data_IF_643003511811
#
_entry.id   IF_643003511811
#
_cell.length_a   1.000
_cell.length_b   1.000
_cell.length_c   1.000
_cell.angle_alpha   90.00
_cell.angle_beta   90.00
_cell.angle_gamma   90.00
#
_symmetry.space_group_name_H-M   'P 1'
#
loop_
_entity.id
_entity.type
_entity.pdbx_description
1 polymer ?
#
# COMPACT_ATOMS: atom_id res chain seq x y z
N UNK A 1 4.52 23.91 68.37
CA UNK A 1 4.08 23.87 67.05
C UNK A 1 4.71 22.78 66.22
N UNK A 2 4.00 22.05 65.51
CA UNK A 2 4.73 21.21 64.89
C UNK A 2 4.36 21.37 63.33
N UNK A 3 5.68 21.61 62.88
CA UNK A 3 5.62 21.70 61.65
C UNK A 3 6.01 20.72 60.71
N UNK A 4 4.79 20.48 59.62
CA UNK A 4 4.43 19.24 59.33
C UNK A 4 5.31 19.37 57.90
N UNK A 5 6.49 18.58 57.84
CA UNK A 5 7.24 18.25 56.21
C UNK A 5 6.27 17.91 54.93
N UNK A 6 5.77 18.65 53.81
CA UNK A 6 4.99 18.08 53.10
C UNK A 6 5.82 17.60 52.11
N UNK A 7 5.58 16.11 51.82
CA UNK A 7 6.76 15.06 51.11
C UNK A 7 5.88 15.45 49.32
N UNK A 8 6.62 16.03 48.89
CA UNK A 8 5.76 15.79 47.42
C UNK A 8 6.69 14.71 46.58
N UNK A 9 5.85 14.08 46.66
CA UNK A 9 6.12 12.76 45.35
C UNK A 9 6.39 12.97 44.04
N UNK A 10 7.33 13.46 43.34
CA UNK A 10 7.00 13.59 42.07
C UNK A 10 6.80 12.14 41.10
N UNK A 11 5.38 12.57 40.57
CA UNK A 11 5.44 10.92 39.78
C UNK A 11 5.66 11.29 38.38
N UNK A 12 6.58 11.22 38.23
CA UNK A 12 7.42 11.04 37.13
C UNK A 12 6.87 10.23 35.66
N UNK A 13 5.64 10.60 34.55
CA UNK A 13 5.30 9.84 33.77
C UNK A 13 6.09 9.34 33.02
N UNK A 14 6.07 8.23 32.63
CA UNK A 14 6.83 7.50 31.46
C UNK A 14 6.14 7.75 30.29
N UNK A 15 6.42 8.78 29.57
CA UNK A 15 5.53 8.78 27.91
C UNK A 15 6.28 7.55 27.37
N UNK A 16 5.46 6.41 27.15
CA UNK A 16 5.84 5.28 26.43
C UNK A 16 5.26 6.04 25.00
N UNK A 17 6.89 6.78 23.87
CA UNK A 17 6.31 6.81 22.30
C UNK A 17 6.27 5.10 21.99
N UNK A 18 4.74 5.09 21.96
CA UNK A 18 4.68 4.02 20.55
C UNK A 18 5.23 4.81 19.21
N UNK A 19 5.59 3.78 18.44
CA UNK A 19 5.73 4.40 17.20
C UNK A 19 4.37 4.19 16.23
N UNK A 20 4.08 5.58 15.77
CA UNK A 20 2.80 5.94 14.99
C UNK A 20 2.67 4.72 14.26
N UNK A 21 1.32 4.15 13.88
CA UNK A 21 0.68 3.35 13.46
C UNK A 21 0.82 3.76 11.53
N UNK A 22 1.44 4.78 11.47
CA UNK A 22 1.68 5.95 9.96
C UNK A 22 2.55 4.92 9.09
N UNK A 23 3.73 4.75 10.39
CA UNK A 23 5.40 4.13 9.00
C UNK A 23 4.75 2.94 9.00
N UNK A 24 4.29 2.08 10.06
CA UNK A 24 3.75 0.61 10.01
C UNK A 24 3.17 0.07 8.64
N UNK A 25 1.95 1.03 8.53
CA UNK A 25 0.92 0.92 7.57
C UNK A 25 1.46 1.02 6.14
N UNK A 26 2.65 1.85 6.41
CA UNK A 26 3.10 2.42 4.73
C UNK A 26 4.18 1.37 4.19
N UNK A 27 5.08 0.30 5.52
CA UNK A 27 6.15 -0.72 5.19
C UNK A 27 4.89 -1.65 5.05
N UNK A 28 3.95 -2.00 5.10
CA UNK A 28 2.79 -3.71 5.35
C UNK A 28 2.85 -2.96 3.26
N UNK A 29 1.85 -1.85 3.17
CA UNK A 29 1.60 -1.83 1.78
C UNK A 29 2.57 -1.55 0.66
N UNK A 30 3.59 -0.78 0.97
CA UNK A 30 5.41 -1.29 0.06
C UNK A 30 5.26 -2.57 0.06
N UNK A 31 5.55 -3.18 0.73
CA UNK A 31 6.27 -5.10 0.62
C UNK A 31 4.96 -5.50 -0.06
N UNK A 32 3.73 -5.54 0.37
CA UNK A 32 2.73 -6.18 -0.65
C UNK A 32 2.62 -5.16 -2.09
N UNK A 33 3.19 -4.10 -2.15
CA UNK A 33 2.78 -3.64 -3.84
C UNK A 33 4.50 -4.34 -4.34
N UNK A 34 5.15 -4.10 -3.72
CA UNK A 34 6.39 -4.90 -4.56
C UNK A 34 6.54 -6.53 -4.78
N UNK A 35 5.79 -7.56 -3.72
CA UNK A 35 5.94 -8.49 -3.86
C UNK A 35 4.35 -8.47 -5.42
N UNK A 36 3.70 -7.96 -5.11
CA UNK A 36 2.60 -8.71 -6.16
C UNK A 36 1.68 -7.43 -7.32
N UNK A 37 2.92 -6.40 -6.93
CA UNK A 37 2.18 -5.11 -8.16
C UNK A 37 3.36 -5.36 -9.71
N UNK A 38 4.65 -4.60 -8.62
CA UNK A 38 5.84 -4.44 -9.02
C UNK A 38 6.20 -4.82 -10.46
N UNK A 39 6.13 -6.06 -10.84
CA UNK A 39 6.78 -6.88 -11.55
C UNK A 39 5.93 -6.56 -13.03
N UNK A 40 4.64 -6.01 -12.36
CA UNK A 40 4.10 -5.67 -14.13
C UNK A 40 3.92 -3.93 -13.73
N UNK A 41 3.70 -2.96 -12.74
CA UNK A 41 3.73 -1.63 -12.54
C UNK A 41 4.93 -0.71 -12.59
N UNK A 42 6.12 -1.83 -12.06
CA UNK A 42 7.49 -1.08 -11.76
C UNK A 42 7.45 0.08 -10.43
N UNK A 43 8.26 -0.06 -10.17
CA UNK A 43 8.46 0.89 -8.62
C UNK A 43 8.05 2.24 -8.35
N UNK A 44 8.13 3.01 -10.13
CA UNK A 44 7.58 3.92 -10.05
C UNK A 44 6.18 3.92 -10.39
N UNK A 45 5.39 2.63 -10.58
CA UNK A 45 3.63 2.66 -10.86
C UNK A 45 3.73 3.42 -12.11
N UNK A 46 4.53 3.30 -13.21
CA UNK A 46 4.23 3.55 -14.15
C UNK A 46 4.19 2.77 -15.12
N UNK A 47 4.34 1.06 -14.84
CA UNK A 47 3.73 0.43 -16.10
C UNK A 47 5.62 -0.11 -16.66
N UNK A 48 6.06 0.03 -15.66
CA UNK A 48 7.45 -0.19 -16.03
C UNK A 48 7.94 -1.30 -15.53
N UNK A 49 7.25 -2.69 -14.86
CA UNK A 49 7.97 -3.66 -14.63
C UNK A 49 8.63 -4.47 -15.68
N UNK A 50 9.24 -5.62 -15.23
CA UNK A 50 9.55 -6.53 -16.22
C UNK A 50 8.79 -7.22 -17.25
N UNK A 51 7.19 -7.33 -16.95
CA UNK A 51 6.42 -8.24 -17.49
C UNK A 51 5.24 -7.26 -18.29
N UNK A 52 5.65 -5.41 -17.83
CA UNK A 52 4.60 -4.54 -18.71
C UNK A 52 4.64 -4.85 -19.67
N UNK A 53 5.41 -5.04 -20.94
CA UNK A 53 5.56 -4.72 -22.09
C UNK A 53 4.96 -6.50 -22.65
N UNK A 54 4.98 -7.10 -21.97
CA UNK A 54 4.47 -8.81 -22.45
C UNK A 54 3.11 -8.87 -22.02
N UNK A 55 2.28 -8.07 -21.14
CA UNK A 55 1.15 -8.27 -21.07
C UNK A 55 0.22 -7.57 -22.11
N UNK A 56 -1.06 -8.30 -22.36
CA UNK A 56 -1.95 -7.51 -23.59
C UNK A 56 -3.10 -7.44 -22.33
N UNK A 57 -3.91 -6.22 -22.17
CA UNK A 57 -2.97 -4.64 -22.51
C UNK A 57 -2.08 -4.90 -21.93
N UNK A 58 -0.92 -3.90 -22.36
CA UNK A 58 0.10 -3.09 -21.84
C UNK A 58 -0.24 -2.47 -19.95
N UNK A 59 0.81 -2.67 -19.18
CA UNK A 59 0.65 -2.51 -17.55
C UNK A 59 0.48 -0.46 -18.03
N UNK A 60 -1.03 -0.28 -17.31
CA UNK A 60 -0.76 1.44 -17.61
C UNK A 60 -0.05 2.04 -16.73
N UNK A 61 0.47 3.35 -17.20
CA UNK A 61 0.99 3.89 -16.06
C UNK A 61 -0.15 5.03 -15.11
N UNK A 62 -0.05 4.69 -13.69
CA UNK A 62 -1.06 4.58 -12.81
C UNK A 62 -0.74 6.32 -12.23
N UNK A 63 0.37 6.86 -12.97
CA UNK A 63 0.89 8.60 -12.05
C UNK A 63 0.45 9.47 -13.36
N UNK A 64 -0.69 9.21 -14.26
CA UNK A 64 -1.38 10.43 -15.17
C UNK A 64 -2.69 10.98 -14.47
N UNK A 65 -2.51 11.98 -14.73
CA UNK A 65 -3.31 13.54 -14.32
C UNK A 65 -5.07 12.53 -14.83
N UNK A 66 -5.53 12.26 -15.54
CA UNK A 66 -6.49 10.84 -15.39
C UNK A 66 -6.53 9.99 -14.56
N UNK A 67 -5.51 8.79 -14.03
CA UNK A 67 -5.49 8.30 -13.14
C UNK A 67 -5.32 8.87 -11.91
N UNK A 68 -4.78 10.23 -11.36
CA UNK A 68 -4.98 11.23 -10.62
C UNK A 68 -6.38 11.45 -10.11
N UNK A 69 -6.81 11.65 -10.96
CA UNK A 69 -8.47 12.81 -10.89
C UNK A 69 -9.12 11.27 -10.57
N UNK A 70 -9.04 10.02 -11.47
CA UNK A 70 -9.86 8.93 -10.81
C UNK A 70 -9.48 8.83 -9.36
N UNK A 71 -8.56 8.79 -8.96
CA UNK A 71 -8.40 8.09 -7.36
C UNK A 71 -8.94 9.31 -6.65
N UNK A 72 -8.50 10.38 -6.62
CA UNK A 72 -9.49 11.82 -6.30
C UNK A 72 -10.68 11.52 -6.31
N UNK A 73 -11.05 11.53 -7.30
CA UNK A 73 -12.84 10.99 -7.72
C UNK A 73 -13.51 9.77 -6.20
N UNK A 74 -12.70 8.55 -6.74
CA UNK A 74 -12.85 7.44 -6.19
C UNK A 74 -11.56 6.69 -5.49
N UNK A 75 -11.04 7.18 -4.10
CA UNK A 75 -10.22 7.08 -3.59
C UNK A 75 -10.15 5.62 -2.88
N UNK A 76 -11.01 4.84 -3.49
CA UNK A 76 -11.24 3.26 -3.24
C UNK A 76 -10.93 2.22 -4.45
N UNK A 77 -10.38 3.02 -5.05
CA UNK A 77 -10.16 2.30 -7.20
C UNK A 77 -9.12 1.42 -6.98
N UNK A 78 -8.46 1.53 -6.50
CA UNK A 78 -7.44 0.26 -5.79
C UNK A 78 -7.74 -0.69 -5.37
N UNK A 79 -8.11 -0.69 -4.06
CA UNK A 79 -8.29 -1.76 -3.25
C UNK A 79 -9.81 -2.56 -4.08
N UNK A 80 -10.98 -1.77 -4.62
CA UNK A 80 -11.69 -2.46 -5.58
C UNK A 80 -11.56 -3.60 -6.66
N UNK A 81 -9.86 -3.19 -7.37
CA UNK A 81 -9.79 -3.55 -8.56
C UNK A 81 -8.86 -5.06 -7.95
N UNK A 82 -8.09 -5.17 -6.62
CA UNK A 82 -7.62 -6.43 -6.04
C UNK A 82 -9.21 -7.11 -5.28
N UNK A 83 -9.43 -6.51 -4.90
CA UNK A 83 -11.16 -6.80 -4.23
C UNK A 83 -11.56 -8.10 -5.40
N UNK A 84 -11.58 -7.15 -6.49
CA UNK A 84 -12.50 -7.90 -7.62
C UNK A 84 -11.69 -8.68 -8.47
N UNK A 85 -9.97 -8.90 -8.37
CA UNK A 85 -9.97 -10.01 -8.76
C UNK A 85 -8.58 -10.81 -7.67
N UNK A 86 -9.50 -11.56 -6.95
CA UNK A 86 -8.61 -12.23 -6.20
C UNK A 86 -7.44 -12.88 -6.33
N UNK A 87 -6.41 -13.32 -5.97
CA UNK A 87 -4.85 -13.95 -6.17
C UNK A 87 -4.66 -14.41 -7.85
N UNK A 88 -4.88 -15.05 -8.21
CA UNK A 88 -4.22 -15.31 -9.91
C UNK A 88 -5.03 -14.27 -11.02
N UNK A 89 -6.63 -13.86 -10.71
CA UNK A 89 -7.09 -12.64 -11.64
C UNK A 89 -6.46 -11.45 -12.02
N UNK A 90 -5.57 -11.02 -11.09
CA UNK A 90 -4.82 -9.97 -11.45
C UNK A 90 -3.81 -9.98 -12.46
N UNK A 91 -3.19 -11.51 -12.82
CA UNK A 91 -2.70 -11.65 -14.17
C UNK A 91 -2.96 -10.91 -15.18
N UNK A 92 -2.96 -10.68 -16.12
CA UNK A 92 -3.33 -10.89 -17.85
C UNK A 92 -3.58 -11.79 -17.84
N UNK A 93 -4.73 -12.45 -18.77
CA UNK A 93 -4.92 -13.45 -19.20
C UNK A 93 -3.63 -13.86 -19.89
N UNK A 94 -2.84 -13.56 -20.81
CA UNK A 94 -1.80 -13.85 -21.69
C UNK A 94 -0.56 -14.26 -21.11
N UNK A 95 -0.47 -13.14 -19.87
CA UNK A 95 0.91 -14.14 -18.99
C UNK A 95 0.44 -14.82 -18.57
N UNK A 96 -0.85 -15.53 -17.94
CA UNK A 96 -1.11 -16.64 -17.29
C UNK A 96 -0.80 -17.48 -17.76
N UNK A 97 -1.41 -17.80 -19.52
CA UNK A 97 -1.22 -18.67 -20.31
C UNK A 97 0.09 -19.10 -20.54
N UNK A 98 1.36 -17.73 -20.04
CA UNK A 98 2.47 -18.39 -20.37
C UNK A 98 3.24 -18.46 -19.12
N UNK A 99 2.21 -19.17 -17.73
CA UNK A 99 2.81 -19.69 -16.69
C UNK A 99 3.72 -18.79 -15.91
N UNK A 100 3.22 -17.03 -15.82
CA UNK A 100 2.89 -16.29 -14.95
C UNK A 100 2.28 -16.32 -13.96
N UNK A 101 2.49 -16.64 -12.24
CA UNK A 101 1.59 -16.74 -11.67
C UNK A 101 2.08 -16.24 -10.01
N UNK A 102 1.08 -15.58 -9.49
CA UNK A 102 1.14 -14.81 -8.01
C UNK A 102 1.32 -15.52 -6.81
N UNK A 103 1.98 -16.12 -6.12
CA UNK A 103 1.61 -17.44 -4.58
C UNK A 103 -0.07 -16.21 -3.87
N UNK A 104 -0.82 -17.49 -3.77
CA UNK A 104 -2.05 -16.74 -2.88
C UNK A 104 -1.27 -16.31 -1.74
N UNK A 105 -2.66 -15.19 -1.40
CA UNK A 105 -2.49 -14.45 -0.32
C UNK A 105 -3.45 -14.53 0.33
N UNK A 106 -3.78 -14.45 1.92
CA UNK A 106 -4.84 -14.33 2.70
C UNK A 106 -5.20 -12.93 2.88
N UNK A 107 -5.49 -11.65 2.24
CA UNK A 107 -6.18 -10.99 2.15
C UNK A 107 -6.99 -10.15 3.56
N UNK A 108 -6.07 -9.11 4.29
CA UNK A 108 -7.14 -8.75 5.53
C UNK A 108 -7.54 -7.27 4.77
N UNK A 109 -8.17 -7.06 6.24
CA UNK A 109 -8.82 -5.94 5.63
C UNK A 109 -7.64 -4.12 5.96
N UNK A 110 -6.38 -4.70 6.71
CA UNK A 110 -5.67 -4.34 6.86
C UNK A 110 -4.56 -4.22 5.60
N UNK A 111 -4.06 -5.16 5.20
CA UNK A 111 -3.51 -5.20 4.00
C UNK A 111 -3.94 -4.41 2.67
N UNK A 112 -5.54 -4.67 2.66
CA UNK A 112 -6.16 -3.95 1.95
C UNK A 112 -5.76 -1.89 1.90
N UNK A 113 -6.28 -1.68 3.51
CA UNK A 113 -5.94 -0.29 3.83
C UNK A 113 -4.33 0.32 3.21
N UNK A 114 -3.44 -0.42 3.59
CA UNK A 114 -1.78 -0.65 3.62
C UNK A 114 -1.77 -0.18 2.39
N UNK A 115 -2.52 -1.07 1.60
CA UNK A 115 -2.01 -1.22 -0.04
C UNK A 115 -2.45 -0.25 -0.49
N UNK A 116 -3.65 0.40 0.01
CA UNK A 116 -4.84 1.74 -0.76
C UNK A 116 -3.63 2.99 -0.54
N UNK A 117 -3.29 2.91 1.29
CA UNK A 117 -2.47 4.25 1.41
C UNK A 117 -1.01 4.30 0.70
N UNK A 118 -0.38 3.25 1.29
CA UNK A 118 0.97 3.24 0.11
C UNK A 118 0.91 3.94 -1.18
N UNK A 119 0.09 2.97 -2.29
CA UNK A 119 0.50 3.49 -3.58
C UNK A 119 -0.77 4.66 -3.93
N UNK A 120 -1.44 5.43 -2.65
CA UNK A 120 -2.01 6.35 -3.53
C UNK A 120 -1.40 7.72 -2.95
N UNK A 121 -0.49 7.16 -1.90
CA UNK A 121 0.54 8.22 -1.45
C UNK A 121 2.00 8.37 -2.44
N UNK A 122 2.22 7.57 -3.07
CA UNK A 122 3.21 7.60 -4.30
C UNK A 122 2.75 8.03 -5.53
N UNK A 123 1.57 7.71 -5.96
CA UNK A 123 0.67 8.38 -7.07
C UNK A 123 0.52 9.61 -7.01
N UNK A 124 0.28 10.42 -5.88
CA UNK A 124 -0.40 11.56 -5.49
C UNK A 124 0.74 12.35 -5.74
N UNK A 125 2.35 12.10 -4.96
CA UNK A 125 3.47 12.87 -5.07
C UNK A 125 4.44 12.84 -6.42
N UNK A 126 3.66 11.51 -7.43
CA UNK A 126 4.42 11.40 -8.82
C UNK A 126 4.56 12.41 -9.08
N UNK A 127 5.81 13.01 -10.25
CA UNK A 127 5.72 14.37 -10.65
C UNK A 127 4.99 14.11 -12.79
#
# INVERSE_FOLDING_TARGET
MKTIKLLIASLGALVLTQPSPSFSQNINGKNLYIQRCAMCHGADIKGTGPLAKKSNPATPDLTTAAFKKRLHDYPGVIVSSVILRPNGDLIPRTLRENGVKLAPHSWTVQDFRDLNNYMSDVISKSR
#
